data_IF_228208445124
#
_entry.id   IF_228208445124
#
_cell.length_a   1.000
_cell.length_b   1.000
_cell.length_c   1.000
_cell.angle_alpha   90.00
_cell.angle_beta   90.00
_cell.angle_gamma   90.00
#
_symmetry.space_group_name_H-M   'P 1'
#
loop_
_entity.id
_entity.type
_entity.pdbx_description
1 polymer ?
#
# COMPACT_ATOMS: atom_id res chain seq x y z
N UNK A 1 -13.77 2.24 7.69
CA UNK A 1 -13.65 0.84 7.00
C UNK A 1 -12.42 0.34 7.11
N UNK A 2 -10.94 1.16 7.47
CA UNK A 2 -9.92 0.54 7.68
C UNK A 2 -10.36 -0.01 9.50
N UNK A 3 -10.77 0.95 10.23
CA UNK A 3 -10.62 0.62 11.98
C UNK A 3 -11.74 -0.35 11.83
N UNK A 4 -12.87 -0.03 11.39
CA UNK A 4 -14.25 -1.36 11.37
C UNK A 4 -13.74 -2.60 10.70
N UNK A 5 -12.66 -2.91 9.95
CA UNK A 5 -12.25 -4.03 9.60
C UNK A 5 -10.67 -4.65 9.62
N UNK A 6 -10.49 -3.69 11.03
CA UNK A 6 -9.12 -3.92 11.71
C UNK A 6 -8.19 -4.93 10.80
N UNK A 7 -7.97 -3.64 9.86
CA UNK A 7 -7.06 -3.92 8.29
C UNK A 7 -5.99 -2.86 9.04
N UNK A 8 -4.59 -3.66 8.58
CA UNK A 8 -3.09 -2.80 9.39
C UNK A 8 -2.78 -1.94 7.98
N UNK A 9 -3.61 -2.06 6.44
CA UNK A 9 -2.71 -1.76 5.14
C UNK A 9 -4.62 -1.53 4.78
N UNK A 10 -4.22 -0.72 3.59
CA UNK A 10 -5.31 -0.83 2.02
C UNK A 10 -4.16 -0.25 0.90
N UNK A 11 -4.46 -0.96 0.24
CA UNK A 11 -3.68 0.13 -1.06
C UNK A 11 -4.96 -0.12 -2.07
N UNK A 12 -5.33 0.70 -2.87
CA UNK A 12 -6.11 1.59 -3.37
C UNK A 12 -5.26 1.48 -4.95
N UNK A 13 -6.05 0.70 -5.72
CA UNK A 13 -5.41 1.06 -7.30
C UNK A 13 -6.32 2.23 -7.94
N UNK A 14 -5.59 3.13 -8.48
CA UNK A 14 -6.54 4.52 -9.49
C UNK A 14 -6.92 3.59 -10.73
N UNK A 15 -7.41 2.95 -11.07
CA UNK A 15 -7.75 2.48 -12.61
C UNK A 15 -8.28 3.47 -13.42
N UNK A 16 -8.63 5.00 -13.08
CA UNK A 16 -9.24 6.07 -13.90
C UNK A 16 -8.18 6.48 -14.74
N UNK A 17 -6.75 6.39 -14.72
CA UNK A 17 -5.89 6.84 -15.50
C UNK A 17 -5.74 5.87 -16.84
N UNK A 18 -5.47 6.59 -17.87
CA UNK A 18 -4.59 5.37 -19.34
C UNK A 18 -3.20 5.29 -18.65
N UNK A 19 -3.22 3.43 -18.79
CA UNK A 19 -1.97 3.18 -17.88
C UNK A 19 -1.98 2.70 -16.56
N UNK A 20 -3.23 2.68 -16.15
CA UNK A 20 -3.33 2.60 -14.72
C UNK A 20 -3.84 1.41 -14.77
N UNK A 21 -3.62 0.19 -14.17
CA UNK A 21 -4.66 -1.43 -14.26
C UNK A 21 -4.79 -2.56 -14.68
N UNK A 22 -5.38 -3.45 -15.31
CA UNK A 22 -5.36 -4.53 -15.76
C UNK A 22 -4.32 -4.49 -17.57
N UNK A 23 -4.23 -5.59 -17.73
CA UNK A 23 -3.49 -5.67 -18.74
C UNK A 23 -2.30 -4.42 -19.62
N UNK A 24 -1.96 -3.74 -18.68
CA UNK A 24 -0.62 -2.59 -18.62
C UNK A 24 0.71 -3.47 -17.97
N UNK A 25 1.87 -2.66 -17.96
CA UNK A 25 2.75 -2.82 -16.85
C UNK A 25 2.97 -1.58 -16.19
N UNK A 26 2.44 -0.44 -16.06
CA UNK A 26 2.28 0.38 -15.49
C UNK A 26 0.94 0.37 -14.00
N UNK A 27 1.16 0.79 -13.29
CA UNK A 27 -0.02 0.95 -12.47
C UNK A 27 0.28 1.92 -11.45
N UNK A 28 -0.92 3.17 -11.14
CA UNK A 28 -1.15 3.67 -9.66
C UNK A 28 -1.52 3.51 -8.23
N UNK A 29 -1.48 3.69 -7.49
CA UNK A 29 -1.92 3.55 -5.98
C UNK A 29 -1.74 4.60 -5.12
N UNK A 30 -2.72 3.88 -4.36
CA UNK A 30 -2.29 4.98 -2.97
C UNK A 30 -2.57 3.82 -1.78
N UNK A 31 -1.39 4.07 -0.66
CA UNK A 31 -1.32 3.28 0.34
C UNK A 31 -2.02 4.23 1.67
N UNK A 32 -2.83 3.37 2.27
CA UNK A 32 -3.64 3.90 3.54
C UNK A 32 -3.17 3.10 4.33
N UNK A 33 -3.37 4.22 6.08
CA UNK A 33 -2.92 3.09 7.29
C UNK A 33 -4.04 3.59 8.08
N UNK A 34 -4.10 2.65 9.04
CA UNK A 34 -5.24 3.15 9.69
C UNK A 34 -4.99 4.13 10.84
N UNK A 35 -3.91 4.79 11.19
CA UNK A 35 -3.65 6.44 11.55
C UNK A 35 -3.96 7.61 10.55
N UNK A 36 -4.78 6.62 9.81
CA UNK A 36 -5.03 7.70 8.70
C UNK A 36 -4.18 8.79 7.33
N UNK A 37 -2.96 8.00 8.04
CA UNK A 37 -1.98 8.52 6.69
C UNK A 37 -2.18 7.80 5.60
N UNK A 38 -1.88 8.78 4.25
CA UNK A 38 -2.21 8.09 2.72
C UNK A 38 -0.49 8.69 2.37
N UNK A 39 -0.34 7.42 1.41
CA UNK A 39 1.31 7.50 1.00
C UNK A 39 0.59 7.11 -0.41
N UNK A 40 1.08 8.79 -1.52
CA UNK A 40 0.75 8.33 -3.23
C UNK A 40 1.63 7.63 -3.55
N UNK A 41 1.35 6.10 -4.24
CA UNK A 41 2.38 5.70 -5.48
C UNK A 41 2.20 6.11 -6.86
N UNK A 42 2.89 7.44 -7.06
CA UNK A 42 2.71 7.98 -8.45
C UNK A 42 2.58 6.11 -10.02
N UNK A 43 2.13 7.05 -10.97
CA UNK A 43 1.90 6.07 -12.25
C UNK A 43 3.73 5.27 -12.11
N UNK A 44 3.78 4.49 -12.09
CA UNK A 44 4.81 3.71 -12.29
C UNK A 44 4.99 2.07 -13.02
N UNK A 45 5.61 1.52 -12.94
CA UNK A 45 5.71 -0.49 -13.34
C UNK A 45 5.08 -1.13 -12.05
N UNK A 46 4.58 -1.97 -12.31
CA UNK A 46 3.92 -2.79 -11.12
C UNK A 46 4.83 -3.47 -10.57
N UNK A 47 5.83 -3.80 -10.84
CA UNK A 47 6.80 -4.11 -10.03
C UNK A 47 7.62 -3.31 -8.89
N UNK A 48 7.87 -1.95 -9.52
CA UNK A 48 8.22 -0.62 -8.53
C UNK A 48 7.10 -0.43 -7.34
N UNK A 49 5.41 -0.69 -7.64
CA UNK A 49 4.58 -0.50 -6.80
C UNK A 49 4.81 -1.53 -5.63
N UNK A 50 4.76 -3.16 -6.36
CA UNK A 50 5.09 -4.08 -5.51
C UNK A 50 6.13 -4.07 -4.66
N UNK A 51 7.10 -3.34 -4.94
CA UNK A 51 8.67 -3.81 -4.02
C UNK A 51 7.54 -2.36 -2.78
N UNK A 52 7.58 -1.51 -3.20
CA UNK A 52 6.80 -0.25 -2.32
C UNK A 52 5.53 -0.40 -1.40
N UNK A 53 4.79 -1.58 -1.56
CA UNK A 53 3.95 -2.27 -0.69
C UNK A 53 4.52 -3.29 -0.11
N UNK A 54 5.78 -3.96 -0.30
CA UNK A 54 6.38 -5.18 0.42
C UNK A 54 7.00 -4.01 1.49
N UNK A 55 7.82 -3.49 0.91
CA UNK A 55 8.32 -2.49 1.74
C UNK A 55 7.74 -1.89 3.24
N UNK A 56 6.45 -1.49 2.96
CA UNK A 56 5.62 -1.06 3.65
C UNK A 56 4.92 -2.70 4.71
N UNK A 57 5.03 -3.37 4.32
CA UNK A 57 4.45 -4.56 5.39
C UNK A 57 5.60 -4.94 5.72
N UNK A 58 6.58 -5.02 5.40
CA UNK A 58 7.84 -5.25 6.21
C UNK A 58 8.18 -4.38 7.49
N UNK A 59 8.12 -3.00 7.42
CA UNK A 59 8.74 -2.37 8.42
C UNK A 59 7.26 -2.35 9.12
N UNK A 60 5.85 -2.28 8.57
CA UNK A 60 4.45 -2.88 10.04
C UNK A 60 4.95 -3.93 10.66
N UNK A 61 5.43 -5.41 10.18
CA UNK A 61 5.90 -6.50 10.96
C UNK A 61 6.81 -6.12 11.99
N UNK A 62 7.99 -5.51 11.58
CA UNK A 62 9.28 -4.96 12.18
C UNK A 62 8.45 -4.40 13.38
N UNK A 63 7.67 -2.95 13.16
CA UNK A 63 7.15 -2.53 14.41
C UNK A 63 6.13 -3.27 15.26
N UNK A 64 5.41 -4.43 14.73
CA UNK A 64 4.54 -5.35 15.60
C UNK A 64 5.42 -6.16 16.46
N UNK A 65 6.20 -6.99 16.10
CA UNK A 65 7.28 -7.37 17.11
C UNK A 65 7.63 -6.81 17.95
N UNK A 66 8.34 -5.55 17.91
CA UNK A 66 8.92 -4.76 18.25
C UNK A 66 7.80 -4.12 19.72
N UNK A 67 6.62 -3.84 19.39
CA UNK A 67 5.70 -3.86 20.38
C UNK A 67 5.23 -5.01 21.24
N UNK A 68 5.76 -6.36 20.79
CA UNK A 68 4.97 -7.41 21.73
C UNK A 68 5.91 -7.70 22.26
N UNK A 69 7.35 -7.34 22.26
CA UNK A 69 8.47 -7.28 23.45
C UNK A 69 8.57 -6.45 24.21
N UNK A 70 7.72 -5.51 24.35
CA UNK A 70 8.06 -4.57 25.40
C UNK A 70 6.68 -5.30 26.17
#
# INVERSE_FOLDING_TARGET
KLQEKNLDLIVVNDVTQPGAGFGSDTNQAKILSPSGQIKDLPLTTKEEISGAILDHVVALLKKKESSRKK
#
